data_IF_345659522977
#
_entry.id   IF_345659522977
#
_cell.length_a   1.000
_cell.length_b   1.000
_cell.length_c   1.000
_cell.angle_alpha   90.00
_cell.angle_beta   90.00
_cell.angle_gamma   90.00
#
_symmetry.space_group_name_H-M   'P 1'
#
loop_
_entity.id
_entity.type
_entity.pdbx_description
1 polymer ?
#
# COMPACT_ATOMS: atom_id res chain seq x y z
N UNK A 1 -6.71 -16.90 7.61
CA UNK A 1 -6.21 -15.63 7.66
C UNK A 1 -6.51 -14.63 8.83
N UNK A 2 -4.68 -14.94 8.84
CA UNK A 2 -4.26 -13.91 10.47
C UNK A 2 -3.52 -12.69 9.95
N UNK A 3 -4.60 -11.86 10.58
CA UNK A 3 -4.50 -10.19 10.23
C UNK A 3 -3.75 -9.56 11.39
N UNK A 4 -3.03 -10.17 11.89
CA UNK A 4 -1.88 -9.50 13.05
C UNK A 4 -0.78 -8.58 12.38
N UNK A 5 -0.30 -8.86 10.85
CA UNK A 5 1.15 -8.45 10.66
C UNK A 5 0.99 -7.28 10.24
N UNK A 6 -0.60 -6.34 10.10
CA UNK A 6 0.14 -4.52 9.68
C UNK A 6 0.21 -3.76 10.89
N UNK A 7 0.76 -4.54 12.22
CA UNK A 7 1.34 -3.42 13.24
C UNK A 7 2.89 -2.95 13.27
N UNK A 8 3.75 -3.58 12.18
CA UNK A 8 5.05 -2.86 12.12
C UNK A 8 5.13 -2.07 11.58
N UNK A 9 5.55 -0.57 12.21
CA UNK A 9 6.04 0.30 11.32
C UNK A 9 5.78 1.80 11.63
N UNK A 10 4.12 2.08 12.35
CA UNK A 10 3.30 3.15 12.85
C UNK A 10 4.62 4.28 13.70
N UNK A 11 4.77 3.61 15.00
CA UNK A 11 5.79 4.35 15.76
C UNK A 11 7.25 4.17 15.03
N UNK A 12 7.81 3.76 14.50
CA UNK A 12 9.10 3.51 13.66
C UNK A 12 9.27 4.78 12.82
N UNK A 13 8.04 4.86 11.69
CA UNK A 13 7.88 5.86 10.93
C UNK A 13 7.67 7.45 11.38
N UNK A 14 7.02 7.41 12.63
CA UNK A 14 6.87 8.63 13.14
C UNK A 14 8.19 8.94 13.86
N UNK A 15 9.15 8.31 14.19
CA UNK A 15 10.50 8.47 14.76
C UNK A 15 11.36 9.03 13.45
N UNK A 16 11.38 8.61 12.27
CA UNK A 16 11.91 8.79 10.86
C UNK A 16 11.15 10.54 10.56
N UNK A 17 10.04 11.12 10.98
CA UNK A 17 10.18 12.28 11.34
C UNK A 17 10.79 13.08 11.67
N UNK A 18 10.95 12.95 12.79
CA UNK A 18 11.64 14.04 13.81
C UNK A 18 13.28 14.51 13.13
N UNK A 19 13.29 15.55 13.18
CA UNK A 19 14.23 16.79 13.27
C UNK A 19 15.57 15.89 14.33
N UNK A 20 16.76 16.02 13.86
CA UNK A 20 18.17 15.81 14.20
C UNK A 20 18.81 17.07 14.27
N UNK A 21 19.79 17.77 15.45
CA UNK A 21 20.49 19.14 14.77
C UNK A 21 21.79 19.20 13.87
N UNK A 22 22.11 20.32 13.51
CA UNK A 22 21.97 20.70 12.52
C UNK A 22 23.52 20.86 11.28
N UNK A 23 23.60 20.95 10.32
CA UNK A 23 24.37 21.70 9.74
C UNK A 23 23.91 22.16 7.82
N UNK A 24 24.05 23.17 7.57
CA UNK A 24 23.16 23.61 6.60
C UNK A 24 23.18 22.63 5.04
N UNK A 25 23.77 22.51 4.21
CA UNK A 25 23.43 21.24 3.42
C UNK A 25 22.78 20.40 3.47
N UNK A 26 22.69 19.68 5.00
CA UNK A 26 22.19 18.52 5.63
C UNK A 26 20.21 19.27 5.30
N UNK A 27 20.05 20.23 5.45
CA UNK A 27 18.50 20.88 6.02
C UNK A 27 17.67 20.49 4.55
N UNK A 28 18.29 20.83 3.21
CA UNK A 28 17.78 20.63 2.18
C UNK A 28 17.42 19.10 1.52
N UNK A 29 18.36 18.59 1.62
CA UNK A 29 18.67 17.12 1.84
C UNK A 29 17.03 16.68 2.76
N UNK A 30 17.33 16.89 3.68
CA UNK A 30 16.59 16.02 5.14
C UNK A 30 14.77 16.58 4.55
N UNK A 31 14.93 17.97 4.32
CA UNK A 31 13.47 18.44 3.84
C UNK A 31 12.96 17.34 2.94
N UNK A 32 13.53 16.98 1.85
CA UNK A 32 13.36 16.77 0.59
C UNK A 32 13.32 15.21 1.24
N UNK A 33 14.18 14.56 1.48
CA UNK A 33 13.72 13.53 2.26
C UNK A 33 12.24 13.18 3.09
N UNK A 34 11.94 14.23 4.05
CA UNK A 34 10.50 14.09 4.74
C UNK A 34 9.86 14.16 4.04
N UNK A 35 9.60 14.97 2.88
CA UNK A 35 8.39 15.26 1.73
C UNK A 35 8.31 13.67 1.08
N UNK A 36 9.53 13.20 0.79
CA UNK A 36 9.30 11.78 0.09
C UNK A 36 8.44 10.96 1.14
N UNK A 37 9.21 10.99 2.11
CA UNK A 37 8.80 9.96 3.14
C UNK A 37 7.06 10.21 3.06
N UNK A 38 6.85 11.27 3.63
CA UNK A 38 5.43 12.11 4.21
C UNK A 38 4.38 11.21 2.52
N UNK A 39 5.16 11.54 1.21
CA UNK A 39 4.46 11.26 0.47
C UNK A 39 3.75 9.59 -0.08
N UNK A 40 4.92 8.47 0.68
CA UNK A 40 4.91 7.11 1.21
C UNK A 40 3.29 6.68 2.26
N UNK A 41 3.36 7.44 2.78
CA UNK A 41 2.41 7.23 3.92
C UNK A 41 0.84 7.21 3.16
N UNK A 42 0.08 7.35 2.76
CA UNK A 42 -1.04 7.27 2.01
C UNK A 42 -1.17 5.66 1.48
N UNK A 43 0.20 5.27 0.78
CA UNK A 43 -0.06 3.85 0.12
C UNK A 43 -0.30 2.84 1.32
N UNK A 44 0.71 3.15 2.34
CA UNK A 44 0.26 2.16 3.46
C UNK A 44 -0.46 2.50 4.44
N UNK A 45 -1.24 3.53 4.00
CA UNK A 45 -2.67 3.89 4.70
C UNK A 45 -3.93 2.70 3.94
N UNK A 46 -3.68 2.94 2.80
CA UNK A 46 -4.34 2.79 1.56
C UNK A 46 -4.54 0.86 2.03
N UNK A 47 -3.11 0.58 1.85
CA UNK A 47 -2.65 -1.33 1.78
C UNK A 47 -3.48 -1.98 2.88
N UNK A 48 -3.42 -1.33 4.28
CA UNK A 48 -3.86 -0.96 5.40
C UNK A 48 -5.49 -1.12 5.09
N UNK A 49 -5.82 -0.42 5.05
CA UNK A 49 -7.55 -0.14 4.87
C UNK A 49 -8.03 -1.62 3.79
N UNK A 50 -7.55 -2.09 2.71
CA UNK A 50 -7.85 -2.43 2.04
C UNK A 50 -8.23 -3.69 2.73
N UNK A 51 -7.06 -4.49 3.41
CA UNK A 51 -6.90 -5.67 4.13
C UNK A 51 -8.05 -5.72 5.32
N UNK A 52 -8.17 -4.72 5.96
CA UNK A 52 -9.31 -4.21 7.58
C UNK A 52 -10.27 -4.56 6.47
N UNK A 53 -10.75 -3.97 5.31
CA UNK A 53 -11.90 -3.87 4.57
C UNK A 53 -12.75 -5.09 4.38
N UNK A 54 -11.88 -5.85 3.80
CA UNK A 54 -11.70 -7.17 3.22
C UNK A 54 -12.14 -8.39 4.08
N UNK A 55 -11.53 -8.10 5.58
CA UNK A 55 -11.63 -9.17 6.27
C UNK A 55 -12.70 -9.04 7.11
N UNK A 56 -12.96 -7.53 7.54
CA UNK A 56 -14.33 -7.45 7.97
C UNK A 56 -15.47 -8.00 7.15
N UNK A 57 -15.77 -7.87 6.10
CA UNK A 57 -16.86 -7.88 5.11
C UNK A 57 -16.94 -9.64 5.35
N UNK A 58 -15.38 -10.13 5.16
CA UNK A 58 -15.64 -11.72 5.37
C UNK A 58 -16.07 -12.56 6.59
N UNK A 59 -15.98 -12.01 7.89
CA UNK A 59 -15.93 -12.04 9.13
C UNK A 59 -17.49 -12.16 9.25
N UNK A 60 -18.09 -10.74 8.45
CA UNK A 60 -19.51 -10.54 8.98
C UNK A 60 -20.66 -11.44 8.06
N UNK A 61 -20.45 -12.28 7.80
CA UNK A 61 -21.03 -12.79 6.80
C UNK A 61 -20.78 -14.76 6.77
N UNK A 62 -21.67 -15.43 7.11
CA UNK A 62 -21.70 -16.69 6.66
C UNK A 62 -21.69 -17.35 4.88
N UNK A 63 -19.91 -17.13 4.50
CA UNK A 63 -19.80 -17.19 3.69
C UNK A 63 -20.18 -18.71 3.18
N UNK A 64 -19.77 -19.57 1.66
CA UNK A 64 -20.34 -20.66 0.83
C UNK A 64 -18.26 -21.19 1.11
N UNK A 65 -18.81 -22.16 1.55
CA UNK A 65 -16.84 -23.10 1.64
C UNK A 65 -16.72 -22.97 0.38
N UNK A 66 -17.34 -23.36 -0.72
CA UNK A 66 -16.78 -23.36 -1.98
C UNK A 66 -16.86 -21.90 -2.84
N UNK A 67 -15.62 -21.78 -3.46
CA UNK A 67 -15.94 -20.86 -4.68
C UNK A 67 -14.93 -21.33 -5.93
N UNK A 68 -15.56 -20.53 -7.36
CA UNK A 68 -14.87 -21.05 -8.80
C UNK A 68 -13.54 -20.86 -8.52
N UNK A 69 -12.53 -20.02 -7.66
CA UNK A 69 -11.47 -19.94 -7.74
C UNK A 69 -10.51 -20.78 -7.54
N UNK A 70 -9.60 -21.10 -8.59
CA UNK A 70 -8.98 -22.39 -8.48
C UNK A 70 -7.93 -22.26 -7.14
N UNK A 71 -7.31 -23.16 -6.47
CA UNK A 71 -6.19 -23.40 -5.52
C UNK A 71 -5.10 -22.52 -5.91
N UNK A 72 -4.74 -22.14 -6.90
CA UNK A 72 -3.51 -20.71 -7.01
C UNK A 72 -3.95 -19.40 -7.11
N UNK A 73 -5.28 -19.52 -7.31
CA UNK A 73 -5.79 -18.15 -7.13
C UNK A 73 -5.93 -17.60 -5.94
N UNK A 74 -6.33 -19.05 -5.00
CA UNK A 74 -7.11 -18.92 -3.57
C UNK A 74 -5.47 -18.52 -2.77
N UNK A 75 -4.44 -19.48 -3.18
CA UNK A 75 -2.92 -19.56 -2.28
C UNK A 75 -2.71 -17.71 -2.57
N UNK A 76 -2.77 -16.98 -3.79
CA UNK A 76 -2.83 -16.05 -3.77
C UNK A 76 -3.25 -14.57 -3.12
N UNK A 77 -4.64 -15.21 -3.02
CA UNK A 77 -5.32 -14.27 -1.87
C UNK A 77 -5.00 -14.08 -0.43
N UNK A 78 -4.49 -15.56 -0.16
CA UNK A 78 -3.85 -16.06 1.25
C UNK A 78 -3.18 -15.47 1.37
N UNK A 79 -1.72 -15.52 0.93
CA UNK A 79 -0.74 -14.82 0.97
C UNK A 79 -0.68 -13.09 0.66
N UNK A 80 -1.39 -12.71 0.30
CA UNK A 80 -1.70 -11.42 -0.45
C UNK A 80 -1.03 -10.50 0.85
N UNK A 81 -1.71 -10.98 1.90
CA UNK A 81 -1.42 -9.38 3.18
C UNK A 81 0.28 -9.51 3.17
N UNK A 82 0.62 -10.81 3.36
CA UNK A 82 1.87 -10.85 3.63
C UNK A 82 3.10 -10.40 2.55
N UNK A 83 2.16 -10.63 1.51
CA UNK A 83 3.34 -10.09 0.09
C UNK A 83 3.47 -8.70 -0.18
N UNK A 84 2.51 -7.85 0.06
CA UNK A 84 2.16 -6.78 0.65
C UNK A 84 3.04 -6.06 1.62
N UNK A 85 2.79 -7.02 2.88
CA UNK A 85 4.08 -6.37 3.80
C UNK A 85 5.90 -6.30 3.25
N UNK A 86 5.59 -7.29 2.90
CA UNK A 86 7.56 -7.65 2.45
C UNK A 86 7.42 -6.39 1.27
N UNK A 87 6.53 -6.14 0.36
CA UNK A 87 6.58 -5.05 -0.58
C UNK A 87 6.58 -3.57 -0.09
N UNK A 88 6.23 -3.40 0.81
CA UNK A 88 6.09 -2.51 2.14
C UNK A 88 7.46 -2.11 2.56
N UNK A 89 8.36 -2.98 3.11
CA UNK A 89 9.54 -3.58 3.91
C UNK A 89 10.41 -2.58 2.98
N UNK A 90 10.26 -3.31 1.62
CA UNK A 90 10.83 -2.84 0.12
C UNK A 90 10.92 -1.26 0.04
N UNK A 91 9.59 -0.53 0.15
CA UNK A 91 9.35 0.23 0.21
C UNK A 91 10.17 1.76 1.47
N UNK A 92 10.15 0.70 2.60
CA UNK A 92 10.27 1.86 3.77
C UNK A 92 12.34 2.08 3.47
N UNK A 93 13.06 0.48 3.23
CA UNK A 93 13.84 0.50 3.49
C UNK A 93 15.14 1.85 2.55
N UNK A 94 14.52 2.37 1.52
CA UNK A 94 15.42 3.58 0.95
C UNK A 94 15.13 4.33 1.54
N UNK A 95 14.30 4.83 2.00
CA UNK A 95 13.91 6.11 2.66
C UNK A 95 14.50 6.15 3.93
N UNK A 96 14.71 4.97 4.63
CA UNK A 96 15.46 4.91 5.98
C UNK A 96 17.57 4.92 5.50
N UNK A 97 17.82 4.75 4.18
CA UNK A 97 19.16 5.31 3.59
C UNK A 97 19.33 6.04 3.14
N UNK A 98 17.79 7.27 3.10
CA UNK A 98 18.23 8.32 1.96
C UNK A 98 19.56 9.21 1.81
N UNK A 99 19.66 9.66 3.61
CA UNK A 99 20.86 10.25 3.79
C UNK A 99 22.20 10.00 3.16
N UNK A 100 22.46 8.40 3.30
CA UNK A 100 23.31 7.74 2.66
C UNK A 100 23.31 7.30 1.39
N UNK A 101 22.91 6.82 0.66
CA UNK A 101 22.56 6.43 -0.52
C UNK A 101 22.77 7.54 -1.84
N UNK A 102 23.19 7.05 -2.87
CA UNK A 102 22.84 7.96 -4.35
C UNK A 102 21.44 8.27 -4.30
N UNK A 103 20.91 9.31 -4.37
CA UNK A 103 19.76 9.63 -4.73
C UNK A 103 18.68 8.86 -5.63
N UNK A 104 19.65 8.48 -6.92
CA UNK A 104 19.33 8.26 -7.90
C UNK A 104 19.12 6.70 -7.62
N UNK A 105 19.73 5.94 -6.64
CA UNK A 105 19.31 4.37 -6.27
C UNK A 105 18.11 4.58 -5.43
N UNK A 106 17.83 5.45 -4.80
CA UNK A 106 17.13 5.86 -3.67
C UNK A 106 15.56 6.01 -3.85
N UNK A 107 15.67 6.68 -5.24
CA UNK A 107 14.68 6.54 -6.20
C UNK A 107 14.14 5.54 -7.29
N UNK A 108 15.17 4.84 -7.58
CA UNK A 108 14.70 3.95 -7.97
C UNK A 108 13.92 2.35 -7.51
N UNK A 109 14.89 2.45 -6.82
CA UNK A 109 14.45 1.29 -5.55
C UNK A 109 12.45 1.71 -5.07
N UNK A 110 12.42 2.96 -5.14
CA UNK A 110 11.04 3.81 -4.14
C UNK A 110 10.12 3.34 -5.46
N UNK A 111 10.33 3.84 -6.39
CA UNK A 111 9.47 3.60 -8.36
C UNK A 111 8.95 2.28 -7.96
N UNK A 112 10.30 1.15 -8.08
CA UNK A 112 10.16 -0.30 -7.87
C UNK A 112 9.10 -0.58 -7.21
N UNK A 113 9.01 -0.20 -5.90
CA UNK A 113 8.43 -0.72 -4.67
C UNK A 113 7.07 -0.36 -4.82
N UNK A 114 7.12 1.14 -5.34
CA UNK A 114 5.71 1.36 -5.64
C UNK A 114 4.81 0.54 -6.67
N UNK A 115 5.79 0.43 -8.10
CA UNK A 115 5.13 -0.50 -9.28
C UNK A 115 4.73 -1.74 -8.42
N UNK A 116 5.25 -2.34 -7.80
CA UNK A 116 5.07 -3.64 -7.33
C UNK A 116 3.83 -3.46 -6.06
N UNK A 117 3.65 -2.87 -5.69
CA UNK A 117 2.65 -3.01 -4.57
C UNK A 117 1.20 -2.73 -5.32
N UNK A 118 1.48 -1.81 -6.15
CA UNK A 118 0.12 -0.96 -7.37
C UNK A 118 -0.15 -2.35 -7.95
N UNK A 119 0.85 -2.86 -8.73
CA UNK A 119 0.29 -4.18 -9.48
C UNK A 119 -0.16 -5.39 -9.07
N UNK A 120 0.24 -5.99 -7.98
CA UNK A 120 -0.40 -6.27 -6.87
C UNK A 120 -1.46 -6.59 -6.48
N UNK A 121 -1.89 -5.10 -5.80
CA UNK A 121 -3.33 -4.85 -5.72
C UNK A 121 -4.14 -5.00 -6.91
N UNK A 122 -3.99 -4.49 -8.18
CA UNK A 122 -4.70 -4.89 -9.20
C UNK A 122 -5.02 -6.32 -9.09
N UNK A 123 -4.10 -7.02 -9.19
CA UNK A 123 -4.19 -8.41 -9.38
C UNK A 123 -5.24 -8.58 -8.14
N UNK A 124 -4.89 -8.68 -6.74
CA UNK A 124 -6.05 -8.66 -5.67
C UNK A 124 -7.43 -8.30 -5.65
N UNK A 125 -7.58 -6.84 -6.11
CA UNK A 125 -8.94 -6.22 -6.47
C UNK A 125 -9.65 -7.49 -7.77
N UNK A 126 -9.04 -7.59 -8.75
CA UNK A 126 -9.53 -8.43 -9.55
C UNK A 126 -10.34 -10.21 -9.09
N UNK A 127 -9.22 -10.70 -8.37
CA UNK A 127 -9.84 -12.07 -7.35
C UNK A 127 -10.83 -11.38 -6.30
N UNK A 128 -10.87 -10.69 -5.66
CA UNK A 128 -12.05 -10.21 -4.88
C UNK A 128 -13.58 -9.67 -5.72
N UNK A 129 -12.98 -8.95 -6.90
CA UNK A 129 -14.37 -8.49 -7.28
C UNK A 129 -15.09 -9.65 -8.29
N UNK A 130 -14.16 -10.55 -8.67
CA UNK A 130 -14.75 -11.80 -9.44
C UNK A 130 -15.07 -13.13 -8.54
N UNK A 131 -14.75 -12.97 -7.45
CA UNK A 131 -14.83 -14.43 -6.84
C UNK A 131 -15.03 -14.38 -5.25
N UNK A 132 -14.50 -12.95 -4.73
CA UNK A 132 -15.45 -13.02 -3.00
C UNK A 132 -16.00 -12.34 -3.17
N UNK A 133 -16.27 -10.89 -3.82
CA UNK A 133 -17.55 -10.41 -4.00
C UNK A 133 -18.96 -11.30 -4.11
N UNK A 134 -19.25 -12.14 -5.23
CA UNK A 134 -21.03 -13.00 -5.38
C UNK A 134 -20.71 -14.17 -4.75
N UNK A 135 -19.95 -14.29 -3.54
CA UNK A 135 -20.13 -15.28 -2.39
C UNK A 135 -20.98 -13.77 -1.32
N UNK A 136 -21.13 -13.31 -0.99
CA UNK A 136 -21.98 -12.29 -0.03
C UNK A 136 -22.92 -12.28 -0.43
N UNK A 137 -24.07 -13.07 0.08
CA UNK A 137 -25.27 -12.97 0.46
C UNK A 137 -26.23 -11.74 0.36
N UNK A 138 -25.76 -10.78 1.22
CA UNK A 138 -26.49 -9.52 1.47
C UNK A 138 -26.38 -8.56 -0.19
N UNK A 139 -25.63 -9.01 -0.94
CA UNK A 139 -25.25 -8.80 -2.23
C UNK A 139 -26.90 -9.11 -3.34
N UNK A 140 -28.12 -9.50 -2.81
CA UNK A 140 -28.94 -9.45 -3.29
C UNK A 140 -29.49 -8.02 -3.61
N UNK A 141 -29.31 -7.66 -2.49
CA UNK A 141 -29.91 -5.61 -2.56
C UNK A 141 -28.75 -5.05 -3.34
N UNK A 142 -29.53 -4.65 -4.09
CA UNK A 142 -28.90 -3.83 -5.44
C UNK A 142 -28.03 -2.46 -4.23
N UNK A 143 -28.99 -2.30 -3.16
CA UNK A 143 -28.11 -0.88 -2.50
C UNK A 143 -26.39 -1.43 -2.08
N UNK A 144 -26.34 -2.33 -1.76
CA UNK A 144 -25.25 -2.83 -0.57
C UNK A 144 -23.92 -3.35 -1.62
N UNK A 145 -24.76 -4.27 -3.17
CA UNK A 145 -24.08 -4.15 -4.24
C UNK A 145 -23.13 -3.23 -5.14
N UNK A 146 -23.90 -1.74 -4.65
CA UNK A 146 -23.69 -0.17 -4.95
C UNK A 146 -22.11 0.34 -4.19
N UNK A 147 -22.90 0.18 -3.35
CA UNK A 147 -21.98 0.71 -1.61
C UNK A 147 -20.56 -0.02 -2.00
N UNK A 148 -20.49 -1.53 -2.10
CA UNK A 148 -19.19 -2.58 -1.97
C UNK A 148 -18.88 -1.86 -3.09
N UNK A 149 -19.47 -1.99 -4.14
CA UNK A 149 -18.23 -1.66 -5.50
C UNK A 149 -17.91 -0.38 -5.65
N UNK A 150 -18.85 0.85 -5.35
CA UNK A 150 -18.12 2.54 -5.40
C UNK A 150 -17.39 2.31 -4.31
N UNK A 151 -16.88 1.59 -2.99
CA UNK A 151 -15.99 1.66 -2.15
C UNK A 151 -14.82 1.12 -2.81
N UNK A 152 -14.20 0.22 -3.53
CA UNK A 152 -13.01 -0.94 -4.46
C UNK A 152 -12.76 0.45 -5.65
N UNK A 153 -14.01 0.90 -6.13
CA UNK A 153 -13.64 1.96 -7.02
C UNK A 153 -12.92 3.71 -6.31
N UNK A 154 -13.51 3.66 -5.43
CA UNK A 154 -13.13 5.18 -4.80
C UNK A 154 -11.44 5.00 -4.38
N UNK A 155 -11.60 3.57 -3.55
CA UNK A 155 -10.17 3.19 -3.10
C UNK A 155 -8.97 2.89 -3.74
N UNK A 156 -9.22 2.43 -5.44
CA UNK A 156 -8.28 2.08 -5.93
C UNK A 156 -8.08 3.44 -6.94
N UNK A 157 -8.84 4.50 -7.18
CA UNK A 157 -8.47 5.85 -7.73
C UNK A 157 -7.77 6.18 -5.94
N UNK A 158 -7.75 6.21 -5.09
CA UNK A 158 -6.48 6.90 -4.61
C UNK A 158 -5.84 6.22 -4.67
N UNK A 159 -5.97 4.77 -4.41
CA UNK A 159 -4.05 4.18 -4.75
C UNK A 159 -3.50 4.35 -5.72
N UNK A 160 -4.40 4.60 -6.52
CA UNK A 160 -3.28 5.41 -8.47
C UNK A 160 -3.24 6.85 -7.66
N UNK A 161 -3.74 7.69 -7.39
CA UNK A 161 -3.30 8.93 -7.18
C UNK A 161 -2.22 9.09 -6.38
N UNK A 162 -1.98 8.32 -5.35
CA UNK A 162 -1.35 8.73 -4.27
C UNK A 162 0.09 7.89 -4.62
N UNK A 163 0.53 6.58 -5.43
CA UNK A 163 0.91 5.94 -6.24
C UNK A 163 1.92 7.19 -6.69
N UNK A 164 0.69 7.82 -7.93
CA UNK A 164 1.67 8.40 -8.75
C UNK A 164 1.93 10.26 -8.24
N UNK A 165 1.59 10.20 -6.96
CA UNK A 165 2.11 11.21 -5.76
C UNK A 165 3.46 10.96 -5.44
N UNK A 166 3.63 9.98 -5.39
CA UNK A 166 4.65 9.46 -4.65
C UNK A 166 5.98 9.03 -5.47
N UNK A 167 5.74 8.74 -6.88
CA UNK A 167 6.78 8.67 -7.74
C UNK A 167 7.52 10.02 -8.30
N UNK A 168 5.84 10.67 -8.22
CA UNK A 168 6.69 12.63 -8.54
C UNK A 168 7.65 13.08 -7.33
N UNK A 169 7.04 12.84 -6.11
CA UNK A 169 8.38 13.07 -5.14
C UNK A 169 9.35 12.44 -5.02
N UNK A 170 9.49 11.49 -5.54
CA UNK A 170 11.11 10.86 -5.50
C UNK A 170 11.51 11.14 -6.87
N UNK A 171 10.62 11.18 -7.88
CA UNK A 171 11.58 11.72 -8.87
C UNK A 171 12.06 13.71 -8.60
N UNK A 172 11.50 14.21 -8.00
CA UNK A 172 11.48 15.37 -7.08
C UNK A 172 13.39 15.55 -6.17
N UNK A 173 12.69 13.84 -5.70
CA UNK A 173 13.78 14.06 -4.84
C UNK A 173 15.39 13.95 -5.24
N UNK A 174 15.08 13.23 -6.22
CA UNK A 174 16.42 12.41 -7.45
C UNK A 174 17.18 14.09 -7.93
N UNK A 175 15.90 15.09 -8.30
CA UNK A 175 17.06 16.38 -8.89
C UNK A 175 16.74 17.06 -8.57
N UNK A 176 16.54 17.50 -6.74
CA UNK A 176 16.98 17.94 -6.06
C UNK A 176 18.33 18.50 -5.71
N UNK A 177 19.30 18.98 -6.57
CA UNK A 177 20.48 19.36 -6.32
C UNK A 177 21.21 20.17 -5.45
N UNK A 178 22.07 19.68 -4.00
CA UNK A 178 22.27 20.81 -3.60
C UNK A 178 22.91 21.88 -4.36
#
# INVERSE_FOLDING_TARGET
>A
MGIQTLDMGWDDLLDLSRPIPIGGGGQRRRQSAIQLTRSTIPILKLSKLFFQKLSRELKKRDLPLFTEMSSQQLEVLDKSAETINHAVSDLLCPLDEADEAPRADTTRRLIQAIEQISSRFQGYVLLVVLYVIPLFPDLHDVSSRIYFSNWFITWNILLFSTTDNAIKAARLFERDHP
#
